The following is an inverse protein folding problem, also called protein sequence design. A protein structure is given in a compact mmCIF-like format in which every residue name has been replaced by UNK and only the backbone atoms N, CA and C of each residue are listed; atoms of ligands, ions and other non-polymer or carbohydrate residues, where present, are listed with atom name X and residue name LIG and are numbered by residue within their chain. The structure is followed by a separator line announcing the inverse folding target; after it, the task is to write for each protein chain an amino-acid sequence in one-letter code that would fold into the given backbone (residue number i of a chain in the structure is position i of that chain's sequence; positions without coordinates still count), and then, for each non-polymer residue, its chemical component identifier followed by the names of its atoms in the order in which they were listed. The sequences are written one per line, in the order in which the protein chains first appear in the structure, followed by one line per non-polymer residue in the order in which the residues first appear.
data_IF_125798852892
#
_entry.id   IF_125798852892
#
_cell.length_a   1.000
_cell.length_b   1.000
_cell.length_c   1.000
_cell.angle_alpha   90.00
_cell.angle_beta   90.00
_cell.angle_gamma   90.00
#
_symmetry.space_group_name_H-M   'P 1'
#
loop_
_entity.id
_entity.type
_entity.pdbx_description
1 polymer ?
#
# COMPACT_ATOMS: atom_id res chain seq x y z
N UNK A 1 -15.91 0.91 -3.66
CA UNK A 1 -15.89 1.75 -4.88
C UNK A 1 -16.51 1.12 -6.06
N UNK A 2 -16.03 0.49 -6.61
CA UNK A 2 -16.54 -0.52 -7.62
C UNK A 2 -18.04 -1.05 -8.16
N UNK A 3 -18.51 -1.24 -7.15
CA UNK A 3 -19.62 -1.34 -7.24
C UNK A 3 -20.55 -0.64 -7.38
N UNK A 4 -20.40 0.82 -7.34
CA UNK A 4 -20.99 2.29 -7.28
C UNK A 4 -21.02 2.93 -8.19
N UNK A 5 -19.52 2.72 -8.76
CA UNK A 5 -18.66 3.94 -10.15
C UNK A 5 -18.17 2.96 -11.26
N UNK A 6 -19.66 2.84 -12.43
CA UNK A 6 -19.18 1.91 -13.38
C UNK A 6 -17.54 2.32 -14.10
N UNK A 7 -17.38 3.42 -13.98
CA UNK A 7 -15.92 3.78 -14.55
C UNK A 7 -14.39 3.23 -13.37
N UNK A 8 -15.07 2.56 -12.42
CA UNK A 8 -13.89 2.43 -11.58
C UNK A 8 -12.92 1.88 -12.05
N UNK A 9 -12.81 0.46 -12.68
CA UNK A 9 -11.88 -0.30 -13.17
C UNK A 9 -10.93 0.30 -14.25
N UNK A 10 -11.47 1.52 -14.76
CA UNK A 10 -10.92 2.07 -15.55
C UNK A 10 -9.95 2.96 -14.69
N UNK A 11 -10.32 3.86 -13.87
CA UNK A 11 -9.37 4.40 -12.81
C UNK A 11 -8.37 3.67 -12.27
N UNK A 12 -8.74 2.28 -11.88
CA UNK A 12 -7.91 1.84 -11.16
C UNK A 12 -6.55 1.18 -11.92
N UNK A 13 -6.87 0.86 -13.07
CA UNK A 13 -5.83 0.28 -14.30
C UNK A 13 -4.65 1.44 -14.24
N UNK A 14 -6.28 2.30 -14.64
CA UNK A 14 -5.02 3.51 -15.22
C UNK A 14 -3.84 4.05 -13.92
N UNK A 15 -4.21 4.44 -12.89
CA UNK A 15 -3.57 4.52 -11.87
C UNK A 15 -2.53 3.47 -11.24
N UNK A 16 -2.80 2.10 -11.59
CA UNK A 16 -1.59 0.54 -11.79
C UNK A 16 -0.63 1.27 -12.96
N UNK A 17 -0.99 1.48 -13.61
CA UNK A 17 0.15 1.45 -14.82
C UNK A 17 0.59 2.74 -15.15
N UNK A 18 0.08 4.21 -14.82
CA UNK A 18 0.49 5.43 -14.74
C UNK A 18 0.06 5.92 -13.41
N UNK A 19 0.99 5.45 -12.51
CA UNK A 19 1.06 5.83 -10.94
C UNK A 19 1.54 7.32 -10.51
N UNK A 20 1.68 7.93 -11.64
CA UNK A 20 2.32 9.78 -11.18
C UNK A 20 1.63 10.18 -9.72
N UNK A 21 0.26 9.83 -9.65
CA UNK A 21 -0.35 10.60 -8.12
C UNK A 21 -1.08 9.12 -7.25
N UNK A 22 -0.85 9.05 -5.99
CA UNK A 22 -1.72 7.98 -5.58
C UNK A 22 -3.14 7.55 -5.99
N UNK A 23 -3.52 6.66 -5.82
CA UNK A 23 -4.60 6.13 -6.37
C UNK A 23 -5.94 6.80 -5.09
N UNK A 24 -5.64 6.56 -4.16
CA UNK A 24 -6.62 7.83 -3.11
C UNK A 24 -6.89 8.93 -3.71
N UNK A 25 -5.73 9.74 -4.16
CA UNK A 25 -5.89 11.35 -4.30
C UNK A 25 -6.22 10.97 -5.62
N UNK A 26 -6.15 9.67 -6.83
CA UNK A 26 -7.27 9.65 -8.15
C UNK A 26 -8.46 9.62 -7.86
N UNK A 27 -8.78 9.13 -6.97
CA UNK A 27 -10.31 8.50 -6.63
C UNK A 27 -10.57 10.13 -6.15
N UNK A 28 -10.44 10.50 -5.14
CA UNK A 28 -10.41 11.92 -4.18
C UNK A 28 -10.96 13.08 -5.50
N UNK A 29 -9.86 12.98 -6.16
CA UNK A 29 -10.23 14.15 -7.68
C UNK A 29 -11.35 13.98 -8.72
N UNK A 30 -11.40 12.54 -8.84
CA UNK A 30 -12.68 12.00 -9.61
C UNK A 30 -14.18 11.64 -8.96
N UNK A 31 -14.37 11.24 -7.45
CA UNK A 31 -14.95 10.81 -6.84
C UNK A 31 -15.95 11.81 -5.83
N UNK A 32 -14.58 12.78 -5.12
CA UNK A 32 -14.93 12.96 -4.00
C UNK A 32 -14.83 12.20 -2.23
N UNK A 33 -14.37 11.00 -3.08
CA UNK A 33 -14.01 10.00 -2.12
C UNK A 33 -12.99 9.37 -1.64
N UNK A 34 -12.51 8.51 -0.98
CA UNK A 34 -11.50 7.25 -1.37
C UNK A 34 -11.65 6.43 -0.81
N UNK A 35 -11.09 5.22 -1.22
CA UNK A 35 -11.16 3.75 -0.54
C UNK A 35 -10.69 3.66 0.38
N UNK A 36 -9.30 4.57 1.00
CA UNK A 36 -8.35 4.07 1.95
C UNK A 36 -9.53 4.69 3.37
N UNK A 37 -10.36 6.09 2.99
CA UNK A 37 -11.27 6.46 4.19
C UNK A 37 -12.37 5.64 4.40
N UNK A 38 -13.31 4.94 3.33
CA UNK A 38 -14.01 4.47 3.61
C UNK A 38 -14.07 3.24 4.12
N UNK A 39 -12.83 2.41 3.86
CA UNK A 39 -11.86 1.56 4.74
C UNK A 39 -11.69 1.51 6.53
N UNK A 40 -11.29 2.36 6.61
CA UNK A 40 -11.04 3.48 8.18
C UNK A 40 -12.27 2.88 8.63
N UNK A 41 -13.46 3.83 8.16
CA UNK A 41 -15.07 3.86 8.65
C UNK A 41 -15.29 2.31 8.83
N UNK A 42 -15.24 1.35 7.80
CA UNK A 42 -15.47 -0.36 8.09
C UNK A 42 -14.78 -0.81 8.83
N UNK A 43 -13.72 -0.73 9.46
CA UNK A 43 -12.71 -1.69 10.15
C UNK A 43 -13.00 -1.00 11.63
N UNK A 44 -13.29 0.31 11.98
CA UNK A 44 -13.76 0.96 13.16
C UNK A 44 -15.36 0.60 13.15
N UNK A 45 -16.01 0.52 12.11
CA UNK A 45 -17.24 -0.17 12.78
C UNK A 45 -17.34 -1.78 13.39
N UNK A 46 -16.01 -2.74 12.98
CA UNK A 46 -16.27 -3.88 13.49
C UNK A 46 -15.14 -3.38 14.68
N UNK A 47 -15.23 -2.36 15.24
CA UNK A 47 -13.58 -2.34 16.38
C UNK A 47 -12.75 -2.96 16.20
N UNK A 48 -11.73 -2.63 15.10
CA UNK A 48 -10.43 -3.72 15.00
C UNK A 48 -9.67 -2.35 16.32
N UNK A 49 -8.35 -2.98 16.15
CA UNK A 49 -7.65 -1.84 17.10
C UNK A 49 -7.69 -0.52 16.18
N UNK A 50 -6.95 0.23 17.00
CA UNK A 50 -7.01 1.72 16.63
C UNK A 50 -5.88 1.58 15.39
N UNK A 51 -4.73 1.28 15.80
CA UNK A 51 -3.32 1.03 15.32
C UNK A 51 -3.92 0.50 13.88
N UNK A 52 -4.37 -0.57 13.50
CA UNK A 52 -4.69 -1.08 12.31
C UNK A 52 -6.20 -0.10 11.69
N UNK A 53 -6.78 0.40 12.26
CA UNK A 53 -7.62 1.46 11.51
C UNK A 53 -6.71 2.72 10.86
N UNK A 54 -5.39 3.16 11.75
CA UNK A 54 -5.07 4.08 11.29
C UNK A 54 -3.84 3.78 10.06
N UNK A 55 -3.73 2.56 9.75
CA UNK A 55 -2.53 2.02 8.97
C UNK A 55 -3.55 1.45 7.71
N UNK A 56 -5.34 1.32 7.48
CA UNK A 56 -5.79 1.38 6.83
C UNK A 56 -6.17 2.14 6.18
N UNK A 57 -6.44 3.53 6.85
CA UNK A 57 -6.44 4.92 6.31
C UNK A 57 -5.62 5.58 5.63
N UNK A 58 -4.14 5.10 5.93
CA UNK A 58 -2.83 5.94 5.25
C UNK A 58 -1.72 4.78 4.47
N UNK A 59 -2.40 3.82 4.28
CA UNK A 59 -1.91 2.86 3.61
C UNK A 59 -1.48 2.77 2.15
N UNK A 60 -1.97 4.00 1.47
CA UNK A 60 -1.76 4.60 0.25
C UNK A 60 -1.04 6.13 -0.04
N UNK A 61 -0.44 6.48 1.58
CA UNK A 61 0.43 7.50 1.55
C UNK A 61 1.43 7.56 1.10
N UNK A 62 1.66 7.93 0.35
CA UNK A 62 3.46 7.64 0.13
C UNK A 62 4.83 8.32 0.50
N UNK A 63 3.96 9.51 1.50
CA UNK A 63 4.72 10.25 2.45
C UNK A 63 4.81 9.68 4.16
N UNK A 64 3.60 8.75 4.44
CA UNK A 64 3.34 8.59 5.26
C UNK A 64 5.10 8.05 6.37
N UNK A 65 5.66 7.29 5.76
CA UNK A 65 7.12 7.48 6.11
C UNK A 65 8.47 8.10 5.64
N UNK A 66 7.72 9.76 5.41
CA UNK A 66 8.61 10.20 4.70
C UNK A 66 10.03 10.61 5.75
N UNK A 67 9.58 11.16 7.55
CA UNK A 67 10.05 10.83 8.27
C UNK A 67 9.72 10.11 9.56
N UNK A 68 10.66 9.68 9.32
CA UNK A 68 11.01 8.08 10.72
C UNK A 68 11.19 8.40 11.49
N UNK A 69 10.22 7.98 12.91
CA UNK A 69 9.98 8.11 13.96
C UNK A 69 9.83 7.64 14.62
N UNK A 70 9.81 6.01 14.25
CA UNK A 70 10.04 4.57 15.19
C UNK A 70 8.67 4.23 16.06
N UNK A 71 7.70 4.92 15.25
CA UNK A 71 6.29 4.88 15.71
C UNK A 71 5.93 2.98 15.41
N UNK A 72 4.93 2.53 15.99
CA UNK A 72 4.25 0.66 15.66
C UNK A 72 3.71 1.31 14.78
N UNK A 73 2.89 2.16 14.03
CA UNK A 73 2.34 2.02 12.78
C UNK A 73 2.93 2.33 12.04
N UNK A 74 4.83 3.12 11.88
CA UNK A 74 5.51 3.15 10.63
C UNK A 74 5.93 1.38 10.53
N UNK A 75 6.21 0.14 11.47
CA UNK A 75 6.75 -0.52 11.52
C UNK A 75 5.65 -1.27 10.84
N UNK A 76 4.27 -1.60 11.11
CA UNK A 76 2.76 -1.52 10.62
C UNK A 76 2.61 -1.35 9.12
N UNK A 77 3.10 -0.14 8.52
CA UNK A 77 3.29 -0.06 7.20
C UNK A 77 3.75 -0.47 6.58
N UNK A 78 5.46 -0.54 7.12
CA UNK A 78 6.64 -1.45 6.40
C UNK A 78 6.12 -2.88 6.26
N UNK A 79 5.84 -3.35 7.12
CA UNK A 79 5.38 -4.74 6.81
C UNK A 79 4.18 -4.85 5.95
N UNK A 80 2.85 -3.94 6.03
CA UNK A 80 2.27 -4.21 4.82
C UNK A 80 2.51 -3.62 3.39
N UNK A 81 3.41 -2.88 3.56
CA UNK A 81 4.21 -1.81 1.88
C UNK A 81 5.05 -3.21 1.31
N UNK A 82 6.11 -3.87 2.48
CA UNK A 82 6.47 -5.23 1.75
C UNK A 82 6.24 -6.36 0.79
N UNK A 83 4.74 -6.82 2.13
CA UNK A 83 3.69 -7.43 2.03
C UNK A 83 3.06 -7.19 0.51
N UNK A 84 2.17 -6.25 0.18
CA UNK A 84 2.18 -6.00 -1.16
C UNK A 84 3.02 -5.73 -2.18
N UNK A 85 4.16 -5.50 -1.99
CA UNK A 85 5.35 -5.74 -2.96
C UNK A 85 5.71 -7.22 -3.30
N UNK A 86 5.29 -8.29 -2.43
CA UNK A 86 5.88 -9.37 -2.30
C UNK A 86 4.76 -10.24 -3.16
N UNK A 87 3.38 -9.92 -2.80
CA UNK A 87 1.72 -10.53 -3.70
C UNK A 87 2.40 -9.45 -5.18
N UNK A 88 2.66 -8.76 -5.65
CA UNK A 88 2.36 -8.01 -6.82
C UNK A 88 3.77 -8.59 -7.86
N UNK A 89 4.52 -9.13 -6.89
CA UNK A 89 6.11 -9.78 -7.62
C UNK A 89 5.66 -11.15 -7.90
N UNK A 90 4.72 -11.78 -7.09
CA UNK A 90 4.36 -13.11 -7.48
C UNK A 90 3.19 -13.51 -8.23
N UNK A 91 2.27 -11.95 -8.39
CA UNK A 91 1.37 -12.21 -9.54
C UNK A 91 1.17 -11.84 -10.55
N UNK A 92 2.11 -10.43 -10.98
CA UNK A 92 2.02 -9.81 -12.08
C UNK A 92 3.19 -9.17 -12.20
N UNK A 93 4.34 -10.03 -12.02
CA UNK A 93 5.46 -9.70 -12.14
C UNK A 93 6.42 -8.21 -12.48
N UNK A 94 5.20 -7.13 -11.81
CA UNK A 94 5.49 -6.09 -11.40
C UNK A 94 5.83 -5.47 -9.89
N UNK A 95 6.25 -4.14 -10.32
CA UNK A 95 6.01 -4.02 -8.37
C UNK A 95 4.88 -3.46 -7.91
N UNK A 96 4.18 -3.66 -6.77
CA UNK A 96 3.08 -2.46 -6.46
C UNK A 96 3.60 -0.85 -6.85
N UNK A 97 1.85 -0.49 -7.20
CA UNK A 97 2.52 1.34 -7.42
C UNK A 97 2.83 2.14 -6.59
N UNK A 98 3.10 2.04 -5.37
CA UNK A 98 3.61 2.69 -4.37
C UNK A 98 4.55 2.47 -3.65
N UNK A 99 5.22 1.32 -4.12
CA UNK A 99 6.25 0.60 -3.52
C UNK A 99 7.94 1.43 -4.43
N UNK A 100 7.97 1.83 -5.72
CA UNK A 100 8.98 2.92 -5.89
C UNK A 100 9.30 3.42 -4.76
N UNK A 101 8.47 4.62 -4.35
CA UNK A 101 7.90 5.73 -3.29
C UNK A 101 9.03 5.67 -1.81
N UNK A 102 8.40 4.50 -2.08
CA UNK A 102 8.44 3.69 -0.23
C UNK A 102 9.77 2.74 0.14
N UNK A 103 10.09 2.38 -0.94
CA UNK A 103 11.22 1.33 -0.93
C UNK A 103 12.32 1.03 0.24
N UNK A 104 13.14 2.69 0.03
CA UNK A 104 14.44 3.01 0.99
C UNK A 104 13.95 2.78 2.20
N UNK A 105 12.75 3.57 2.58
CA UNK A 105 12.17 3.65 3.80
C UNK A 105 11.47 2.79 4.38
N UNK A 106 10.97 1.87 3.44
CA UNK A 106 10.44 0.64 4.10
C UNK A 106 11.68 -0.30 4.55
N UNK A 107 12.76 -0.35 3.89
CA UNK A 107 13.78 -1.65 3.84
C UNK A 107 14.59 -1.00 5.28
N UNK A 108 15.00 0.59 5.52
CA UNK A 108 15.76 1.07 6.87
C UNK A 108 14.36 0.97 7.99
N UNK A 109 13.47 0.71 8.30
CA UNK A 109 12.40 1.00 9.46
C UNK A 109 12.74 -1.04 9.63
N UNK A 110 12.52 -1.78 8.45
CA UNK A 110 12.48 -3.07 8.51
C UNK A 110 14.24 -3.63 8.70
N UNK A 111 15.00 -3.20 9.09
CA UNK A 111 16.32 -3.07 8.79
C UNK A 111 16.61 -4.46 7.65
N UNK A 112 16.53 -4.42 6.45
CA UNK A 112 16.75 -5.36 5.23
C UNK A 112 17.62 -4.64 4.42
N UNK A 113 18.69 -5.30 4.02
CA UNK A 113 19.43 -4.53 3.13
C UNK A 113 18.38 -5.51 1.39
N UNK A 114 18.94 -4.93 0.34
CA UNK A 114 19.30 -5.20 -0.94
C UNK A 114 19.55 -6.63 -1.25
N UNK A 115 20.40 -7.24 -0.59
CA UNK A 115 20.00 -8.81 -0.58
C UNK A 115 18.99 -9.40 -0.17
N UNK A 116 19.07 -9.42 1.14
CA UNK A 116 17.66 -9.54 2.16
C UNK A 116 16.38 -9.56 1.44
N UNK A 117 16.51 -8.41 1.29
CA UNK A 117 14.75 -7.77 -0.22
C UNK A 117 14.66 -9.32 -1.39
N UNK A 118 15.94 -9.01 -2.08
CA UNK A 118 15.95 -9.65 -3.39
C UNK A 118 15.57 -11.05 -3.03
N UNK A 119 16.10 -11.88 -1.58
CA UNK A 119 16.01 -13.52 -1.26
C UNK A 119 14.59 -13.51 -0.85
N UNK A 120 13.67 -12.79 -0.15
CA UNK A 120 12.47 -12.71 -0.11
C UNK A 120 11.51 -12.69 -0.96
N UNK A 121 12.05 -12.00 -1.99
CA UNK A 121 10.96 -11.97 -3.38
C UNK A 121 11.33 -13.55 -4.31
N UNK A 122 12.24 -13.71 -4.08
CA UNK A 122 12.64 -14.78 -4.71
C UNK A 122 12.09 -16.52 -4.15
N UNK A 123 12.15 -16.18 -2.29
CA UNK A 123 11.38 -16.94 -1.84
C UNK A 123 9.97 -17.18 -2.14
N UNK A 124 9.30 -15.78 -2.16
CA UNK A 124 8.05 -15.72 -2.28
C UNK A 124 6.88 -15.91 -3.86
N UNK A 125 7.62 -15.57 -4.87
CA UNK A 125 7.61 -15.50 -6.05
C UNK A 125 8.03 -17.43 -6.67
N UNK A 126 8.55 -18.14 -6.04
CA UNK A 126 9.00 -19.76 -6.28
C UNK A 126 7.87 -20.51 -4.97
N UNK A 127 7.14 -20.21 -4.06
CA UNK A 127 6.58 -20.66 -3.51
C UNK A 127 4.91 -20.81 -4.18
N UNK A 128 5.00 -22.50 -4.23
CA UNK A 128 3.56 -23.04 -4.74
C UNK A 128 2.58 -22.31 -4.40
#
# INVERSE_FOLDING_TARGET
MAMKYNDYQQLLDNALTTPEIALTQAEEQHYGVNHATIGYYVASSWRLPKDVCQIILQHRDRNFISELNGSQEQDLFAVLKLSEQLISMKYSDFSSADWPYVQENVCKILAIDEATLQSLVSEFTVST
#
